data_IF_666995852017
#
_entry.id   IF_666995852017
#
_cell.length_a   1.000
_cell.length_b   1.000
_cell.length_c   1.000
_cell.angle_alpha   90.00
_cell.angle_beta   90.00
_cell.angle_gamma   90.00
#
_symmetry.space_group_name_H-M   'P 1'
#
loop_
_entity.id
_entity.type
_entity.pdbx_description
1 polymer ?
#
# COMPACT_ATOMS: atom_id res chain seq x y z
N UNK A 1 13.08 11.06 -7.78
CA UNK A 1 12.50 11.94 -7.31
C UNK A 1 10.90 11.04 -7.06
N UNK A 2 10.58 10.81 -5.72
CA UNK A 2 9.17 9.87 -5.53
C UNK A 2 8.54 10.73 -4.82
N UNK A 3 7.36 10.35 -5.93
CA UNK A 3 6.16 10.51 -5.48
C UNK A 3 5.08 10.12 -4.84
N UNK A 4 4.61 10.63 -3.94
CA UNK A 4 3.67 10.09 -2.74
C UNK A 4 2.37 10.34 -3.06
N UNK A 5 1.84 9.43 -3.74
CA UNK A 5 0.19 9.27 -3.69
C UNK A 5 -0.53 8.44 -2.68
N UNK A 6 -1.71 9.30 -2.58
CA UNK A 6 -2.49 8.91 -1.23
C UNK A 6 -4.22 8.66 -2.06
N UNK A 7 -4.73 7.10 -1.58
CA UNK A 7 -5.74 6.82 -2.58
C UNK A 7 -6.81 6.39 -1.21
N UNK A 8 -7.66 7.13 -0.77
CA UNK A 8 -8.82 6.81 -0.04
C UNK A 8 -10.08 5.66 -0.81
N UNK A 9 -10.35 4.43 -0.24
CA UNK A 9 -11.28 3.83 -0.25
C UNK A 9 -12.36 3.86 0.68
N UNK A 10 -13.60 3.32 0.51
CA UNK A 10 -14.73 3.22 1.19
C UNK A 10 -14.73 1.96 2.00
N UNK A 11 -13.77 1.07 1.66
CA UNK A 11 -14.17 -0.32 2.13
C UNK A 11 -12.66 -0.52 2.71
N UNK A 12 -12.46 -1.26 3.67
CA UNK A 12 -11.32 -1.78 4.58
C UNK A 12 -10.52 -2.53 3.78
N UNK A 13 -11.61 -3.39 2.95
CA UNK A 13 -10.35 -4.26 1.71
C UNK A 13 -9.93 -4.16 0.56
N UNK A 14 -10.49 -2.97 0.26
CA UNK A 14 -10.24 -2.30 -1.40
C UNK A 14 -8.63 -2.27 -1.30
N UNK A 15 -8.31 -1.38 -0.32
CA UNK A 15 -6.69 -1.32 -0.44
C UNK A 15 -6.16 -2.13 -0.62
N UNK A 16 -6.09 -3.67 0.45
CA UNK A 16 -5.34 -5.09 0.52
C UNK A 16 -5.38 -5.26 -1.77
N UNK A 17 -6.40 -5.27 -2.24
CA UNK A 17 -6.85 -5.65 -3.30
C UNK A 17 -5.94 -4.65 -4.41
N UNK A 18 -5.98 -3.63 -4.28
CA UNK A 18 -5.08 -2.77 -5.40
C UNK A 18 -3.90 -2.64 -5.22
N UNK A 19 -3.53 -3.25 -3.80
CA UNK A 19 -1.89 -3.62 -3.47
C UNK A 19 -1.75 -4.57 -4.03
N UNK A 20 -2.87 -5.57 -3.97
CA UNK A 20 -2.09 -7.07 -5.40
C UNK A 20 -1.79 -6.67 -6.47
N UNK A 21 -2.75 -5.81 -6.84
CA UNK A 21 -2.80 -5.42 -8.14
C UNK A 21 -1.77 -4.96 -8.74
N UNK A 22 -1.04 -3.45 -8.19
CA UNK A 22 0.32 -2.92 -8.01
C UNK A 22 1.13 -3.92 -8.21
N UNK A 23 1.48 -5.19 -6.90
CA UNK A 23 2.42 -5.93 -7.15
C UNK A 23 2.49 -6.85 -8.14
N UNK A 24 1.21 -6.98 -8.70
CA UNK A 24 1.59 -7.98 -10.01
C UNK A 24 1.78 -6.66 -11.09
N UNK A 25 1.45 -5.66 -11.64
CA UNK A 25 2.35 -4.73 -12.44
C UNK A 25 4.04 -4.48 -12.12
N UNK A 26 3.95 -4.35 -11.19
CA UNK A 26 5.46 -4.22 -10.60
C UNK A 26 6.25 -5.55 -10.80
N UNK A 27 5.54 -6.43 -11.13
CA UNK A 27 6.02 -7.76 -11.68
C UNK A 27 6.34 -7.86 -12.93
N UNK A 28 5.32 -7.33 -13.71
CA UNK A 28 5.22 -7.13 -15.28
C UNK A 28 6.19 -6.31 -15.74
N UNK A 29 6.97 -5.24 -14.58
CA UNK A 29 7.58 -4.11 -14.94
C UNK A 29 6.94 -3.39 -15.56
N UNK A 30 5.49 -3.14 -15.60
CA UNK A 30 5.10 -1.62 -15.59
C UNK A 30 5.12 -0.77 -14.65
N UNK A 31 5.35 -0.83 -14.04
CA UNK A 31 5.50 0.30 -12.62
C UNK A 31 6.29 0.06 -11.39
N UNK A 32 7.31 1.44 -11.07
CA UNK A 32 8.27 1.06 -10.19
C UNK A 32 7.15 1.36 -8.37
N UNK A 33 7.51 0.53 -7.53
CA UNK A 33 7.02 0.98 -6.31
C UNK A 33 8.05 0.61 -5.10
N UNK A 34 8.57 1.97 -4.64
CA UNK A 34 9.29 2.12 -3.71
C UNK A 34 9.25 1.53 -2.40
N UNK A 35 7.87 1.84 -2.30
CA UNK A 35 7.37 1.75 -0.75
C UNK A 35 5.38 1.78 -0.88
N UNK A 36 4.85 1.13 0.09
CA UNK A 36 3.38 0.97 0.15
C UNK A 36 3.04 0.70 1.65
N UNK A 37 1.68 1.82 1.82
CA UNK A 37 1.16 1.52 3.10
C UNK A 37 -0.22 1.16 3.41
N UNK A 38 -0.99 0.50 4.06
CA UNK A 38 -2.52 0.46 4.06
C UNK A 38 -2.51 0.87 5.47
N UNK A 39 -3.62 2.30 5.31
CA UNK A 39 -4.34 2.60 6.51
C UNK A 39 -5.69 2.00 6.68
N UNK A 40 -6.15 1.54 7.75
CA UNK A 40 -7.32 1.26 7.68
C UNK A 40 -7.84 1.59 9.31
N UNK A 41 -9.20 2.29 9.10
CA UNK A 41 -9.62 3.15 10.41
C UNK A 41 -11.18 2.20 10.17
N UNK A 42 -11.17 1.20 11.46
CA UNK A 42 -12.30 0.24 11.59
C UNK A 42 -12.75 1.04 12.04
N UNK A 43 -14.73 0.78 12.40
CA UNK A 43 -15.54 0.78 12.72
C UNK A 43 -15.70 1.93 14.00
N UNK A 44 -14.90 1.09 14.98
CA UNK A 44 -14.53 1.75 16.26
C UNK A 44 -13.71 3.22 16.71
N UNK A 45 -13.18 3.61 15.47
CA UNK A 45 -12.40 4.79 15.14
C UNK A 45 -11.53 4.37 15.47
N UNK A 46 -10.40 3.02 15.48
CA UNK A 46 -9.52 2.58 15.81
C UNK A 46 -8.61 2.33 14.71
N UNK A 47 -7.32 2.94 14.49
CA UNK A 47 -6.53 2.98 13.11
C UNK A 47 -5.58 1.78 13.34
N UNK A 48 -5.31 1.18 11.95
CA UNK A 48 -4.58 0.23 11.72
C UNK A 48 -3.58 0.26 10.48
N UNK A 49 -2.09 0.75 11.00
CA UNK A 49 -1.48 0.44 9.58
C UNK A 49 -0.94 -0.78 9.59
N UNK A 50 -1.01 -1.46 8.20
CA UNK A 50 -0.39 -2.71 7.70
C UNK A 50 0.90 -1.96 6.25
N UNK A 51 1.98 -1.93 6.87
CA UNK A 51 3.27 -1.63 6.57
C UNK A 51 3.67 -3.08 5.15
N UNK A 52 3.59 -2.48 3.82
CA UNK A 52 3.33 -3.72 3.14
C UNK A 52 4.99 -4.31 2.94
N UNK A 53 6.03 -3.47 3.28
CA UNK A 53 6.98 -4.63 3.49
C UNK A 53 7.75 -4.61 5.06
N UNK A 54 8.59 -5.34 4.94
CA UNK A 54 9.65 -5.07 5.91
C UNK A 54 11.10 -4.27 5.50
N UNK A 55 11.20 -3.27 6.08
CA UNK A 55 11.78 -2.41 5.76
C UNK A 55 13.69 -3.01 5.51
N UNK A 56 13.69 -3.90 4.45
CA UNK A 56 14.99 -3.80 3.78
C UNK A 56 15.93 -2.34 3.69
N UNK A 57 16.04 -1.90 4.87
CA UNK A 57 17.61 -0.74 4.54
C UNK A 57 18.68 -1.37 3.93
N UNK A 58 18.50 -1.06 2.29
CA UNK A 58 19.63 -1.77 1.65
C UNK A 58 20.53 -0.50 2.09
N UNK A 59 21.79 -0.71 2.71
CA UNK A 59 22.97 0.39 3.21
C UNK A 59 23.64 0.53 1.92
#
# INVERSE_FOLDING_TARGET
MSDLIVIGFPDEFKADEVLLDLRKLEREYLIDLEDAAIVVRNRQGKVKVKQTQELVASF
#
